data_IF_705229842738
#
_entry.id   IF_705229842738
#
_cell.length_a   1.000
_cell.length_b   1.000
_cell.length_c   1.000
_cell.angle_alpha   90.00
_cell.angle_beta   90.00
_cell.angle_gamma   90.00
#
_symmetry.space_group_name_H-M   'P 1'
#
loop_
_entity.id
_entity.type
_entity.pdbx_description
1 polymer ?
#
# COMPACT_ATOMS: atom_id res chain seq x y z
N UNK A 1 2.62 -6.97 18.71
CA UNK A 1 3.70 -7.03 17.61
C UNK A 1 4.05 -5.94 17.41
N UNK A 2 5.61 -5.45 17.51
CA UNK A 2 6.52 -4.83 17.44
C UNK A 2 7.36 -4.76 16.53
N UNK A 3 6.52 -5.22 14.98
CA UNK A 3 7.59 -5.88 14.28
C UNK A 3 7.49 -4.57 13.19
N UNK A 4 9.17 -4.65 13.15
CA UNK A 4 9.43 -3.43 12.27
C UNK A 4 8.64 -3.18 10.89
N UNK A 5 8.71 -2.17 10.93
CA UNK A 5 7.66 -1.65 9.97
C UNK A 5 7.82 -2.12 8.06
N UNK A 6 9.63 -2.10 8.14
CA UNK A 6 10.17 -3.11 7.14
C UNK A 6 10.31 -4.22 6.48
N UNK A 7 10.18 -5.19 7.90
CA UNK A 7 9.70 -6.85 7.88
C UNK A 7 8.91 -6.33 7.15
N UNK A 8 7.24 -5.97 7.57
CA UNK A 8 6.29 -6.17 7.17
C UNK A 8 5.89 -5.54 5.43
N UNK A 9 6.40 -4.83 5.72
CA UNK A 9 6.68 -3.64 4.05
C UNK A 9 6.75 -5.18 3.06
N UNK A 10 7.89 -5.84 3.69
CA UNK A 10 8.83 -7.01 3.18
C UNK A 10 8.15 -8.23 2.73
N UNK A 11 7.50 -9.04 3.68
CA UNK A 11 6.72 -9.48 3.64
C UNK A 11 5.46 -9.70 2.93
N UNK A 12 4.70 -8.26 2.70
CA UNK A 12 3.83 -7.96 1.99
C UNK A 12 4.45 -8.21 0.64
N UNK A 13 5.69 -7.10 0.12
CA UNK A 13 5.76 -6.74 -1.18
C UNK A 13 6.23 -8.23 -2.00
N UNK A 14 7.02 -9.60 -0.84
CA UNK A 14 6.69 -10.57 -1.32
C UNK A 14 5.60 -11.18 -2.07
N UNK A 15 4.68 -11.06 -1.21
CA UNK A 15 3.27 -11.36 -2.24
C UNK A 15 2.74 -10.93 -3.26
N UNK A 16 3.28 -9.77 -3.78
CA UNK A 16 2.36 -8.86 -4.70
C UNK A 16 3.00 -9.31 -6.18
N UNK A 17 2.38 -9.11 -7.34
CA UNK A 17 2.67 -9.34 -8.68
C UNK A 17 3.52 -7.65 -9.44
N UNK A 18 4.09 -8.17 -10.62
CA UNK A 18 4.43 -6.73 -11.12
C UNK A 18 3.22 -6.19 -11.89
N UNK A 19 2.22 -6.76 -11.99
CA UNK A 19 0.60 -6.09 -12.36
C UNK A 19 0.27 -5.49 -11.23
N UNK A 20 -0.05 -6.27 -10.95
CA UNK A 20 -0.54 -5.75 -9.22
C UNK A 20 0.52 -4.34 -8.39
N UNK A 21 1.42 -4.60 -8.55
CA UNK A 21 3.17 -3.07 -8.31
C UNK A 21 2.71 -2.45 -9.13
N UNK A 22 2.33 -2.47 -10.81
CA UNK A 22 2.25 -1.77 -11.53
C UNK A 22 0.68 -0.47 -11.09
N UNK A 23 0.28 -1.37 -11.04
CA UNK A 23 -1.47 -1.08 -10.72
C UNK A 23 -1.50 -0.49 -8.97
N UNK A 24 -0.55 -0.46 -8.58
CA UNK A 24 -0.68 0.64 -6.88
C UNK A 24 0.47 1.55 -7.47
N UNK A 25 1.21 1.24 -8.39
CA UNK A 25 2.11 2.96 -8.95
C UNK A 25 1.28 4.13 -9.34
N UNK A 26 0.02 2.94 -10.26
CA UNK A 26 -1.06 4.29 -11.20
C UNK A 26 -1.30 4.96 -10.07
N UNK A 27 -2.38 3.71 -8.68
CA UNK A 27 -3.18 4.50 -7.76
C UNK A 27 -2.25 5.55 -6.87
N UNK A 28 -1.07 5.36 -7.14
CA UNK A 28 -0.29 6.24 -6.30
C UNK A 28 0.28 7.66 -6.81
N UNK A 29 -0.10 7.80 -7.84
CA UNK A 29 0.04 9.45 -8.83
C UNK A 29 -0.10 10.26 -7.87
N UNK A 30 0.71 11.48 -8.23
CA UNK A 30 0.86 12.21 -7.68
C UNK A 30 0.97 12.25 -5.97
N UNK A 31 1.79 10.64 -5.07
CA UNK A 31 2.72 10.65 -4.49
C UNK A 31 4.17 10.34 -4.54
N UNK A 32 4.02 9.85 -5.68
CA UNK A 32 5.40 9.51 -6.52
C UNK A 32 5.83 10.75 -7.13
N UNK A 33 6.81 10.72 -7.64
CA UNK A 33 7.50 11.68 -8.40
C UNK A 33 7.27 10.50 -10.10
N UNK A 34 7.42 10.83 -11.25
CA UNK A 34 7.79 10.04 -12.51
C UNK A 34 9.53 9.59 -11.83
N UNK A 35 10.42 10.48 -11.10
CA UNK A 35 11.78 9.71 -11.04
C UNK A 35 11.34 8.91 -10.33
N UNK A 36 10.55 8.72 -8.95
CA UNK A 36 10.75 7.47 -8.42
C UNK A 36 10.14 6.32 -9.24
N UNK A 37 9.00 6.48 -9.78
CA UNK A 37 8.26 5.24 -10.85
C UNK A 37 9.65 4.62 -11.75
N UNK A 38 10.16 5.47 -12.42
CA UNK A 38 11.31 5.41 -12.90
C UNK A 38 12.32 4.09 -11.87
N UNK A 39 12.59 4.53 -11.15
CA UNK A 39 13.50 3.46 -9.98
C UNK A 39 13.02 2.19 -9.26
N UNK A 40 11.38 2.55 -9.25
CA UNK A 40 10.41 1.45 -8.89
C UNK A 40 10.14 -0.06 -9.93
N UNK A 41 11.47 -0.73 -9.54
CA UNK A 41 11.00 -2.73 -10.59
C UNK A 41 10.56 -3.42 -9.91
N UNK A 42 10.24 -3.31 -8.08
CA UNK A 42 9.51 -4.03 -7.13
C UNK A 42 9.02 -3.48 -6.24
N UNK A 43 7.63 -4.23 -5.84
CA UNK A 43 7.08 -3.71 -5.23
C UNK A 43 7.44 -3.44 -3.69
N UNK A 44 8.60 -3.80 -3.14
CA UNK A 44 9.48 -3.50 -1.97
C UNK A 44 10.39 -1.91 -2.29
N UNK A 45 10.53 -1.47 -2.88
CA UNK A 45 11.06 -0.20 -3.54
C UNK A 45 9.59 1.07 -3.55
N UNK A 46 8.42 0.85 -4.37
CA UNK A 46 7.49 1.42 -3.86
C UNK A 46 6.79 1.53 -2.66
N UNK A 47 6.75 0.38 -1.80
CA UNK A 47 6.62 0.86 -0.44
C UNK A 47 7.58 1.11 0.39
N UNK A 48 8.63 1.01 0.17
CA UNK A 48 10.34 1.83 1.13
C UNK A 48 10.10 3.06 0.40
N UNK A 49 9.51 3.59 -1.13
CA UNK A 49 9.22 5.22 -1.57
C UNK A 49 8.50 5.90 -0.67
N UNK A 50 6.72 5.40 -0.45
CA UNK A 50 5.96 6.02 0.16
C UNK A 50 6.66 5.87 1.80
N UNK A 51 6.78 4.87 2.19
CA UNK A 51 7.28 5.20 3.53
C UNK A 51 8.06 6.27 4.32
N UNK A 52 9.41 6.36 2.92
CA UNK A 52 10.30 7.59 2.95
C UNK A 52 9.86 9.10 2.51
N UNK A 53 8.84 9.36 1.96
CA UNK A 53 7.79 10.22 1.83
C UNK A 53 6.17 10.22 2.90
N UNK A 54 6.97 9.44 4.12
CA UNK A 54 5.46 9.95 5.18
C UNK A 54 4.37 9.24 4.88
N UNK A 55 3.74 8.63 3.73
CA UNK A 55 2.94 8.38 3.55
C UNK A 55 2.42 6.66 4.14
N UNK A 56 3.31 5.97 4.49
CA UNK A 56 3.59 4.70 5.79
C UNK A 56 4.31 4.90 6.36
N UNK A 57 3.71 4.64 7.51
CA UNK A 57 4.39 4.73 8.43
C UNK A 57 4.07 3.97 9.60
N UNK A 58 5.31 3.10 10.85
CA UNK A 58 5.09 2.66 11.82
C UNK A 58 3.29 3.14 12.50
N UNK A 59 3.08 3.87 12.51
CA UNK A 59 1.58 4.60 13.55
C UNK A 59 0.58 4.21 12.16
N UNK A 60 1.01 4.62 11.13
CA UNK A 60 -0.56 4.57 10.00
C UNK A 60 -0.22 3.93 8.55
N UNK A 61 -0.97 2.86 8.77
CA UNK A 61 -0.30 1.75 7.31
C UNK A 61 -1.64 2.30 6.91
N UNK A 62 -2.72 3.38 6.80
CA UNK A 62 -3.94 3.49 6.02
C UNK A 62 -4.27 3.59 4.45
N UNK A 63 -2.60 4.27 4.01
CA UNK A 63 -2.79 4.24 2.44
C UNK A 63 -2.52 2.60 1.97
N UNK A 64 -1.18 1.65 2.90
CA UNK A 64 -0.92 0.17 2.68
C UNK A 64 -2.09 -0.29 2.28
N UNK A 65 -2.73 -0.22 3.64
CA UNK A 65 -4.20 -0.87 3.74
C UNK A 65 -5.38 -0.69 2.50
N UNK A 66 -5.11 0.48 1.91
CA UNK A 66 -6.05 0.93 0.93
C UNK A 66 -5.75 0.55 -0.44
N UNK A 67 -4.56 0.45 -0.45
CA UNK A 67 -3.68 -0.04 -1.96
C UNK A 67 -4.26 -1.19 -2.26
N UNK A 68 -3.86 -2.26 -1.19
CA UNK A 68 -4.06 -3.49 -1.23
C UNK A 68 -5.42 -3.65 -1.35
N UNK A 69 -6.57 -2.94 -0.72
CA UNK A 69 -8.20 -3.00 -1.17
C UNK A 69 -8.23 -2.55 -2.06
N UNK A 70 -7.43 -2.07 -2.78
CA UNK A 70 -8.20 -1.46 -4.43
C UNK A 70 -7.39 -2.16 -5.68
N UNK A 71 -6.43 -3.05 -5.10
CA UNK A 71 -6.15 -4.39 -5.90
C UNK A 71 -6.74 -5.48 -5.49
N UNK A 72 -7.72 -5.58 -4.89
CA UNK A 72 -8.69 -6.60 -4.40
C UNK A 72 -7.66 -7.41 -3.78
N UNK A 73 -6.36 -7.39 -3.08
CA UNK A 73 -5.91 -8.31 -1.99
C UNK A 73 -6.04 -7.96 -0.74
N UNK A 74 -7.66 -9.06 -0.56
CA UNK A 74 -8.40 -8.94 0.77
C UNK A 74 -7.59 -9.74 1.66
N UNK A 75 -6.80 -10.84 1.05
CA UNK A 75 -6.08 -11.96 1.43
C UNK A 75 -4.91 -11.21 2.42
N UNK A 76 -3.78 -10.28 1.74
CA UNK A 76 -3.44 -9.80 2.32
C UNK A 76 -3.53 -9.10 3.38
N UNK A 77 -5.13 -7.91 3.12
CA UNK A 77 -5.09 -7.67 4.43
C UNK A 77 -5.67 -8.25 5.69
N UNK A 78 -6.69 -9.47 5.74
CA UNK A 78 -5.94 -10.11 6.78
C UNK A 78 -5.56 -10.54 6.91
N UNK A 79 -4.07 -11.42 6.61
CA UNK A 79 -3.42 -12.75 7.22
C UNK A 79 -2.20 -11.58 7.48
N UNK A 80 -1.92 -10.17 6.95
CA UNK A 80 -0.64 -9.79 7.30
C UNK A 80 -0.86 -8.37 8.23
N UNK A 81 -2.02 -7.68 7.61
CA UNK A 81 -2.48 -6.33 8.32
C UNK A 81 -4.03 -6.20 9.38
N UNK A 82 -3.99 -8.08 9.39
CA UNK A 82 -5.43 -7.89 10.66
C UNK A 82 -6.67 -6.79 10.38
N UNK A 83 -7.11 -6.67 9.10
CA UNK A 83 -7.26 -6.06 8.80
C UNK A 83 -9.06 -6.63 7.86
N UNK A 84 -9.81 -6.63 8.22
CA UNK A 84 -10.76 -7.22 7.33
C UNK A 84 -11.48 -6.09 6.13
N UNK A 85 -11.93 -6.63 4.86
CA UNK A 85 -12.79 -5.99 4.09
C UNK A 85 -13.74 -5.07 4.48
N UNK A 86 -14.54 -5.22 5.51
CA UNK A 86 -15.85 -4.65 5.92
C UNK A 86 -14.98 -3.23 7.08
N UNK A 87 -13.73 -3.92 7.53
CA UNK A 87 -13.33 -2.53 8.72
C UNK A 87 -12.71 -1.67 7.69
N UNK A 88 -11.93 -1.73 6.28
CA UNK A 88 -11.92 -1.36 5.01
C UNK A 88 -12.56 -0.13 4.64
N UNK A 89 -13.98 -1.02 4.51
CA UNK A 89 -14.98 -0.51 3.36
C UNK A 89 -15.76 0.73 4.59
N UNK A 90 -15.41 0.95 6.22
CA UNK A 90 -15.97 1.88 6.84
C UNK A 90 -14.74 2.65 7.09
N UNK A 91 -13.29 2.45 7.11
CA UNK A 91 -12.58 3.25 6.92
C UNK A 91 -12.35 4.18 6.11
N UNK A 92 -12.88 3.85 4.65
CA UNK A 92 -12.72 4.65 3.53
C UNK A 92 -14.06 5.58 3.55
N UNK A 93 -14.77 5.11 4.08
CA UNK A 93 -15.67 6.57 4.14
C UNK A 93 -15.56 7.20 5.04
N UNK A 94 -14.77 7.11 5.37
CA UNK A 94 -14.19 8.50 6.76
C UNK A 94 -12.75 9.14 5.91
N UNK A 95 -12.09 8.50 5.68
CA UNK A 95 -11.21 8.98 5.13
C UNK A 95 -10.34 8.14 3.70
N UNK A 96 -10.24 8.60 2.51
CA UNK A 96 -10.07 7.78 1.33
C UNK A 96 -8.37 8.78 1.14
N UNK A 97 -7.62 8.27 1.06
CA UNK A 97 -5.97 8.97 0.55
C UNK A 97 -5.98 8.86 -1.22
N UNK A 98 -6.97 7.53 -1.43
CA UNK A 98 -6.99 7.48 -3.51
C UNK A 98 -8.18 7.97 -3.43
N UNK A 99 -8.07 8.41 -4.43
CA UNK A 99 -9.16 9.46 -5.45
C UNK A 99 -9.62 8.39 -6.22
N UNK A 100 -11.41 8.31 -5.81
CA UNK A 100 -12.56 7.34 -6.13
C UNK A 100 -12.65 7.31 -8.12
N UNK A 101 -11.98 8.55 -8.93
CA UNK A 101 -12.22 9.01 -9.81
C UNK A 101 -10.92 8.82 -11.25
N UNK A 102 -10.53 7.82 -11.04
CA UNK A 102 -9.03 7.25 -11.74
C UNK A 102 -8.92 5.83 -12.24
#
# INVERSE_FOLDING_TARGET
MNGNIQEVLLDISENITTEEKDAMIFLCEGKITAHDTENISYARQLFHCLHKRGHITQEDLSLLKELLYRIRRIDLLTNKLKTTKEQMERDLKQRAHISLYR
#
